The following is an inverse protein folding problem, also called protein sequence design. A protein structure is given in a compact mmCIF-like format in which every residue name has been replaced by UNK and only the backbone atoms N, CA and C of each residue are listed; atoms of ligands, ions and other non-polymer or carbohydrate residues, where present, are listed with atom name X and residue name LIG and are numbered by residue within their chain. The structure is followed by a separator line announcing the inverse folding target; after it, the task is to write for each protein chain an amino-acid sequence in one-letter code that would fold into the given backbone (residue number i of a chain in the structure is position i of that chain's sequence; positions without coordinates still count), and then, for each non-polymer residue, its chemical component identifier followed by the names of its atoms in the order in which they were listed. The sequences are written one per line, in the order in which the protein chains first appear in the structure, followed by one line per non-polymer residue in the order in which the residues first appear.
data_IF_639611027553
#
_entry.id   IF_639611027553
#
_cell.length_a   1.000
_cell.length_b   1.000
_cell.length_c   1.000
_cell.angle_alpha   90.00
_cell.angle_beta   90.00
_cell.angle_gamma   90.00
#
_symmetry.space_group_name_H-M   'P 1'
#
loop_
_entity.id
_entity.type
_entity.pdbx_description
1 polymer ?
#
# COMPACT_ATOMS: atom_id res chain seq x y z
N UNK A 1 -22.67 -25.00 1.28
CA UNK A 1 -22.51 -23.81 0.31
C UNK A 1 -20.94 -23.30 0.65
N UNK A 2 -20.03 -23.29 0.03
CA UNK A 2 -18.33 -23.30 -0.14
C UNK A 2 -18.42 -21.88 -1.27
N UNK A 3 -18.61 -20.44 -0.20
CA UNK A 3 -18.61 -19.59 -1.32
C UNK A 3 -17.17 -19.49 -1.90
N UNK A 4 -16.46 -19.37 -2.90
CA UNK A 4 -15.94 -19.34 -3.81
C UNK A 4 -15.10 -17.79 -3.66
N UNK A 5 -14.04 -18.45 -2.42
CA UNK A 5 -13.16 -17.42 -1.89
C UNK A 5 -11.71 -16.68 -2.64
N UNK A 6 -11.91 -16.21 -3.85
CA UNK A 6 -11.38 -15.98 -5.00
C UNK A 6 -11.61 -14.43 -5.21
N UNK A 7 -10.84 -13.99 -6.16
CA UNK A 7 -10.66 -12.75 -7.00
C UNK A 7 -10.57 -12.96 -8.60
N UNK A 8 -11.18 -12.00 -9.59
CA UNK A 8 -10.76 -12.18 -10.78
C UNK A 8 -11.09 -10.78 -11.36
N UNK A 9 -9.78 -10.00 -11.68
CA UNK A 9 -9.64 -8.79 -12.63
C UNK A 9 -10.02 -8.34 -14.02
N UNK A 10 -11.20 -8.20 -13.86
CA UNK A 10 -12.02 -8.18 -15.26
C UNK A 10 -11.00 -7.20 -16.24
N UNK A 11 -10.04 -6.22 -15.47
CA UNK A 11 -9.44 -5.40 -16.71
C UNK A 11 -8.18 -6.32 -17.28
N UNK A 12 -7.32 -6.85 -16.45
CA UNK A 12 -6.65 -7.67 -16.61
C UNK A 12 -6.45 -8.80 -16.83
N UNK A 13 -7.21 -9.65 -16.64
CA UNK A 13 -7.25 -11.14 -16.34
C UNK A 13 -6.60 -11.94 -15.06
N UNK A 14 -6.16 -11.14 -14.01
CA UNK A 14 -5.55 -11.59 -13.22
C UNK A 14 -6.52 -11.93 -12.57
N UNK A 15 -6.15 -13.75 -11.61
CA UNK A 15 -7.19 -14.39 -10.78
C UNK A 15 -6.43 -14.96 -9.63
N UNK A 16 -6.73 -15.11 -8.27
CA UNK A 16 -6.47 -15.78 -7.89
C UNK A 16 -6.97 -15.52 -6.02
N UNK A 17 -6.18 -15.58 -4.85
CA UNK A 17 -6.95 -15.64 -3.11
C UNK A 17 -6.51 -14.43 -2.83
N UNK A 18 -7.31 -14.03 -1.96
CA UNK A 18 -7.25 -12.69 -1.28
C UNK A 18 -5.80 -12.16 -0.66
N UNK A 19 -4.84 -13.12 -0.56
CA UNK A 19 -3.42 -13.02 -0.21
C UNK A 19 -3.33 -12.45 -2.08
N UNK A 20 -3.23 -13.06 -2.87
CA UNK A 20 -2.63 -12.88 -4.34
C UNK A 20 -3.20 -11.21 -4.88
N UNK A 21 -4.63 -11.22 -4.45
CA UNK A 21 -5.17 -9.77 -4.55
C UNK A 21 -4.63 -8.73 -3.64
N UNK A 22 -3.86 -8.55 -2.59
CA UNK A 22 -3.38 -7.94 -1.88
C UNK A 22 -1.57 -7.20 -2.42
N UNK A 23 -1.20 -9.02 -2.69
CA UNK A 23 0.33 -8.64 -3.10
C UNK A 23 0.02 -8.05 -4.37
N UNK A 24 -0.71 -8.02 -5.52
CA UNK A 24 -0.90 -7.63 -6.45
C UNK A 24 -1.15 -6.20 -6.81
N UNK A 25 -1.86 -6.01 -5.94
CA UNK A 25 -3.09 -4.71 -5.59
C UNK A 25 -1.96 -3.68 -5.16
N UNK A 26 -1.59 -3.92 -3.96
CA UNK A 26 -0.62 -2.65 -3.01
C UNK A 26 0.72 -3.22 -2.77
N UNK A 27 1.42 -4.07 -4.28
CA UNK A 27 2.69 -4.72 -4.23
C UNK A 27 3.50 -4.96 -2.93
N UNK A 28 2.76 -5.66 -2.38
CA UNK A 28 2.92 -5.96 -1.03
C UNK A 28 4.04 -7.92 -1.18
N UNK A 29 4.83 -7.71 -0.22
CA UNK A 29 5.13 -9.27 -0.09
C UNK A 29 4.46 -9.63 0.53
N UNK A 30 4.68 -11.42 1.12
CA UNK A 30 4.15 -12.29 1.16
C UNK A 30 3.77 -11.86 2.39
N UNK A 31 4.82 -11.73 3.26
CA UNK A 31 4.93 -11.57 4.71
C UNK A 31 4.09 -10.49 5.20
N UNK A 32 4.44 -9.27 4.35
CA UNK A 32 3.47 -7.82 4.48
C UNK A 32 2.09 -7.80 4.38
N UNK A 33 1.83 -9.17 3.74
CA UNK A 33 0.15 -9.55 3.18
C UNK A 33 -0.48 -10.22 4.23
N UNK A 34 0.40 -11.19 5.10
CA UNK A 34 -0.08 -11.86 6.10
C UNK A 34 -0.60 -10.59 7.06
N UNK A 35 0.59 -10.20 7.52
CA UNK A 35 0.61 -9.14 8.56
C UNK A 35 -0.31 -7.85 8.42
N UNK A 36 -1.05 -7.75 7.16
CA UNK A 36 -1.57 -6.51 6.90
C UNK A 36 -3.02 -7.16 6.87
N UNK A 37 -3.71 -8.30 6.18
CA UNK A 37 -4.59 -9.06 6.48
C UNK A 37 -5.33 -9.50 8.22
N UNK A 38 -4.05 -9.72 9.00
CA UNK A 38 -3.93 -9.71 10.44
C UNK A 38 -4.64 -8.52 11.15
N UNK A 39 -3.48 -7.51 10.70
CA UNK A 39 -3.73 -6.27 11.36
C UNK A 39 -5.14 -5.84 10.47
N UNK A 40 -6.48 -5.83 9.73
CA UNK A 40 -7.35 -6.35 9.42
C UNK A 40 -8.56 -6.07 9.95
N UNK A 41 -8.12 -7.60 10.74
CA UNK A 41 -9.01 -8.45 11.49
C UNK A 41 -8.52 -8.67 12.75
N UNK A 42 -7.76 -7.32 13.45
CA UNK A 42 -6.83 -7.65 14.95
C UNK A 42 -6.63 -8.50 15.16
N UNK A 43 -5.97 -9.42 14.62
CA UNK A 43 -5.40 -10.92 14.57
C UNK A 43 -3.62 -10.97 14.73
N UNK A 44 -2.91 -11.31 15.95
CA UNK A 44 -1.60 -11.42 15.97
C UNK A 44 -1.01 -12.60 14.98
N UNK A 45 0.00 -11.94 14.35
CA UNK A 45 0.96 -12.96 13.39
C UNK A 45 2.07 -13.69 14.36
N UNK A 46 1.95 -14.65 15.03
CA UNK A 46 2.96 -15.57 15.42
C UNK A 46 4.29 -15.99 14.98
N UNK A 47 5.32 -15.95 15.24
CA UNK A 47 6.53 -15.57 14.79
C UNK A 47 7.28 -17.11 15.28
N UNK A 48 8.22 -17.70 14.76
CA UNK A 48 9.10 -18.31 15.28
C UNK A 48 10.12 -17.85 15.92
N UNK A 49 10.29 -18.41 16.73
CA UNK A 49 12.16 -17.69 17.32
C UNK A 49 12.72 -17.08 16.51
N UNK A 50 12.85 -16.05 16.40
CA UNK A 50 14.30 -15.08 15.41
C UNK A 50 14.03 -15.42 13.83
N UNK A 51 12.46 -15.64 13.52
CA UNK A 51 11.67 -15.84 11.83
C UNK A 51 11.18 -14.42 11.69
N UNK A 52 10.77 -13.86 12.44
CA UNK A 52 9.91 -12.31 12.45
C UNK A 52 11.17 -11.28 12.21
N UNK A 53 10.50 -10.09 11.67
CA UNK A 53 11.37 -9.23 11.65
C UNK A 53 11.99 -8.00 13.15
N UNK A 54 13.10 -7.88 13.23
CA UNK A 54 13.81 -7.52 14.06
C UNK A 54 13.51 -6.49 14.82
N UNK A 55 13.13 -5.96 15.57
CA UNK A 55 13.05 -4.68 16.64
C UNK A 55 13.53 -3.54 15.93
N UNK A 56 14.74 -3.73 15.38
CA UNK A 56 15.56 -2.87 14.15
C UNK A 56 15.05 -2.83 12.58
N UNK A 57 14.53 -3.82 12.43
CA UNK A 57 13.65 -3.75 11.08
C UNK A 57 12.06 -2.70 11.43
N UNK A 58 11.99 -3.03 11.99
CA UNK A 58 9.97 -2.69 12.50
C UNK A 58 10.57 -1.03 12.61
N UNK A 59 11.44 -0.67 13.35
CA UNK A 59 11.93 0.92 13.57
C UNK A 59 12.26 1.70 12.36
N UNK A 60 12.74 1.08 11.68
CA UNK A 60 13.64 1.60 10.47
C UNK A 60 12.78 1.90 9.38
N UNK A 61 11.48 0.54 9.33
CA UNK A 61 10.04 0.59 8.56
C UNK A 61 8.99 1.61 9.14
N UNK A 62 9.05 2.26 10.58
CA UNK A 62 7.97 3.10 10.78
C UNK A 62 8.92 4.44 10.75
N UNK A 63 10.15 4.42 10.70
CA UNK A 63 10.55 6.00 10.36
C UNK A 63 10.81 6.05 8.62
N UNK A 64 10.68 5.29 8.16
CA UNK A 64 10.49 5.60 6.39
C UNK A 64 8.83 5.81 5.89
N UNK A 65 7.95 5.33 6.56
CA UNK A 65 6.56 5.64 6.90
C UNK A 65 6.16 7.02 7.29
N UNK A 66 7.18 7.54 8.07
CA UNK A 66 7.01 9.25 8.80
C UNK A 66 7.84 10.05 8.00
N UNK A 67 8.68 9.63 7.12
CA UNK A 67 9.19 10.05 6.16
C UNK A 67 8.35 10.51 5.06
N UNK A 68 7.63 9.55 4.28
CA UNK A 68 7.17 9.65 3.78
C UNK A 68 5.36 10.46 3.58
N UNK A 69 5.10 10.25 4.87
CA UNK A 69 3.87 10.87 5.21
C UNK A 69 4.23 12.68 5.25
N UNK A 70 5.84 13.32 5.58
CA UNK A 70 5.94 13.95 5.63
C UNK A 70 6.66 14.72 4.04
N UNK A 71 6.93 13.92 2.95
CA UNK A 71 7.26 13.78 1.86
C UNK A 71 5.79 14.39 0.99
N UNK A 72 4.77 13.55 1.52
CA UNK A 72 3.67 13.30 0.73
C UNK A 72 2.75 14.76 1.40
N UNK A 73 2.77 15.54 2.16
CA UNK A 73 2.09 16.59 2.66
C UNK A 73 2.97 18.14 2.12
N UNK A 74 4.68 17.61 2.08
CA UNK A 74 5.15 18.69 1.46
C UNK A 74 4.75 18.83 -0.05
N UNK A 75 4.48 17.51 -0.85
CA UNK A 75 4.16 17.79 -2.07
C UNK A 75 2.87 18.34 -2.69
N UNK A 76 1.60 17.91 -1.94
CA UNK A 76 0.54 18.39 -1.25
C UNK A 76 0.62 20.02 -1.47
N UNK A 77 1.21 20.65 -0.58
CA UNK A 77 1.32 21.69 -0.46
C UNK A 77 2.18 22.62 -1.71
N UNK A 78 3.54 22.03 -2.04
CA UNK A 78 3.92 23.02 -3.52
C UNK A 78 2.68 23.09 -4.45
N UNK A 79 2.38 21.66 -4.33
CA UNK A 79 1.35 21.57 -5.89
C UNK A 79 0.51 22.76 -5.60
N UNK A 80 0.09 23.42 -4.01
CA UNK A 80 -1.12 25.08 -4.38
C UNK A 80 -0.29 26.07 -4.33
N UNK A 81 1.36 25.86 -4.53
CA UNK A 81 1.92 27.40 -4.66
C UNK A 81 1.36 27.61 -6.25
N UNK A 82 1.67 28.95 -6.06
CA UNK A 82 1.27 29.85 -7.67
C UNK A 82 2.66 29.27 -8.50
N UNK A 83 3.98 28.68 -8.41
CA UNK A 83 4.74 28.50 -8.65
C UNK A 83 4.44 27.06 -9.31
N UNK A 84 3.55 26.30 -9.13
CA UNK A 84 2.99 24.66 -9.23
C UNK A 84 2.12 25.23 -10.49
N UNK A 85 1.67 25.76 -11.41
CA UNK A 85 1.05 26.55 -12.57
C UNK A 85 0.86 25.25 -13.72
N UNK A 86 2.21 25.21 -13.93
CA UNK A 86 2.53 24.48 -15.31
C UNK A 86 1.90 23.07 -14.96
N UNK A 87 2.44 22.16 -13.64
CA UNK A 87 1.77 21.45 -13.07
C UNK A 87 0.58 20.89 -12.77
N UNK A 88 -0.26 21.70 -12.48
CA UNK A 88 -1.70 21.63 -12.44
C UNK A 88 -2.69 21.45 -13.40
N UNK A 89 -1.85 22.95 -14.30
CA UNK A 89 -2.37 22.59 -15.89
C UNK A 89 -1.87 21.00 -16.63
N UNK A 90 -1.09 20.50 -16.33
CA UNK A 90 -0.91 19.13 -17.04
C UNK A 90 -1.87 18.40 -15.93
N UNK A 91 -1.99 18.09 -14.98
CA UNK A 91 -3.10 17.17 -14.46
C UNK A 91 -4.12 17.54 -14.69
N UNK A 92 -4.67 18.53 -14.96
CA UNK A 92 -5.94 18.40 -15.72
C UNK A 92 -6.26 18.16 -17.19
N UNK A 93 -5.21 18.30 -17.77
CA UNK A 93 -5.18 18.11 -19.42
C UNK A 93 -4.79 16.31 -19.53
N UNK A 94 -4.48 15.82 -18.24
CA UNK A 94 -4.38 13.98 -18.05
C UNK A 94 -5.46 13.57 -17.49
N UNK A 95 -6.75 14.30 -17.10
CA UNK A 95 -7.89 13.55 -16.91
C UNK A 95 -7.71 12.82 -15.79
N UNK A 96 -6.54 12.56 -15.02
CA UNK A 96 -6.42 12.41 -13.66
C UNK A 96 -7.40 12.81 -12.35
N UNK A 97 -8.78 12.32 -12.44
CA UNK A 97 -9.32 13.36 -12.11
C UNK A 97 -8.92 12.70 -10.29
N UNK A 98 -8.57 12.90 -9.08
CA UNK A 98 -8.14 12.57 -8.00
C UNK A 98 -9.60 11.95 -7.96
#
# INVERSE_FOLDING_TARGET
MVKKQFYHCFGCGAHGNAIDFLMNYDKLEFVETVEELAAMHNLDVPYEAGSGPSQIERHQRQNLYQLMDGLNTFYQQSLMQPAADPARQYLEKTRLKQ
#
